data_IF_016645351071
#
_entry.id   IF_016645351071
#
_cell.length_a   1.000
_cell.length_b   1.000
_cell.length_c   1.000
_cell.angle_alpha   90.00
_cell.angle_beta   90.00
_cell.angle_gamma   90.00
#
_symmetry.space_group_name_H-M   'P 1'
#
loop_
_entity.id
_entity.type
_entity.pdbx_description
1 polymer ?
#
# COMPACT_ATOMS: atom_id res chain seq x y z
N UNK A 1 -8.90 -11.66 8.80
CA UNK A 1 -9.83 -10.68 7.66
C UNK A 1 -9.86 -9.06 7.57
N UNK A 2 -9.08 -8.19 7.98
CA UNK A 2 -8.68 -7.09 8.52
C UNK A 2 -7.88 -6.34 7.25
N UNK A 3 -6.63 -7.91 6.26
CA UNK A 3 -5.97 -7.56 5.58
C UNK A 3 -7.08 -7.43 4.07
N UNK A 4 -7.83 -8.02 4.01
CA UNK A 4 -8.46 -8.30 2.40
C UNK A 4 -9.29 -6.63 2.56
N UNK A 5 -9.67 -6.29 3.71
CA UNK A 5 -10.62 -4.71 4.15
C UNK A 5 -9.30 -3.98 3.34
N UNK A 6 -8.43 -3.97 4.30
CA UNK A 6 -7.08 -2.93 4.21
C UNK A 6 -6.75 -3.06 2.19
N UNK A 7 -6.08 -4.20 1.53
CA UNK A 7 -5.90 -4.45 0.15
C UNK A 7 -6.98 -3.76 -0.75
N UNK A 8 -8.54 -3.91 0.10
CA UNK A 8 -9.64 -3.30 -1.28
C UNK A 8 -9.85 -2.19 -0.87
N UNK A 9 -9.59 -1.52 0.28
CA UNK A 9 -9.40 0.27 0.57
C UNK A 9 -8.22 0.93 -0.36
N UNK A 10 -7.23 -0.04 -0.24
CA UNK A 10 -5.94 0.79 -1.49
C UNK A 10 -5.95 0.31 -2.64
N UNK A 11 -6.14 -0.63 -3.01
CA UNK A 11 -6.63 -0.91 -4.71
C UNK A 11 -8.09 0.29 -5.30
N UNK A 12 -9.06 0.23 -4.13
CA UNK A 12 -9.78 1.52 -4.83
C UNK A 12 -9.64 3.06 -4.81
N UNK A 13 -8.14 2.93 -3.27
CA UNK A 13 -7.74 4.69 -3.60
C UNK A 13 -6.60 4.32 -5.12
N UNK A 14 -5.77 3.83 -5.18
CA UNK A 14 -4.88 3.14 -6.38
C UNK A 14 -5.45 3.77 -7.70
N UNK A 15 -6.60 2.90 -8.31
CA UNK A 15 -7.81 3.50 -9.24
C UNK A 15 -8.55 4.03 -9.17
N UNK A 16 -8.64 5.30 -8.36
CA UNK A 16 -9.34 6.34 -8.19
C UNK A 16 -9.53 7.24 -9.30
N UNK A 17 -8.63 7.66 -10.36
CA UNK A 17 -8.81 7.89 -11.28
C UNK A 17 -9.44 7.26 -12.22
N UNK A 18 -9.85 5.96 -12.62
CA UNK A 18 -10.02 4.97 -13.49
C UNK A 18 -9.70 4.69 -14.36
N UNK A 19 -8.24 4.96 -14.50
CA UNK A 19 -7.72 5.33 -15.76
C UNK A 19 -6.60 3.90 -15.30
N UNK A 20 -6.28 3.43 -16.48
CA UNK A 20 -5.48 2.07 -16.42
C UNK A 20 -3.99 3.01 -16.67
N UNK A 21 -3.53 2.80 -14.88
CA UNK A 21 -2.45 3.19 -14.14
C UNK A 21 -1.67 1.88 -14.09
N UNK A 22 -0.36 2.13 -14.76
CA UNK A 22 1.01 0.76 -14.62
C UNK A 22 1.22 1.37 -13.28
N UNK A 23 0.75 0.57 -12.33
CA UNK A 23 0.55 0.50 -11.30
C UNK A 23 2.53 -0.13 -10.42
N UNK A 24 3.39 0.58 -9.85
CA UNK A 24 4.17 0.24 -9.78
C UNK A 24 4.41 -1.77 -8.53
N UNK A 25 5.33 -2.08 -8.52
CA UNK A 25 5.44 -2.77 -7.22
C UNK A 25 5.33 -2.54 -6.13
N UNK A 26 3.89 -3.23 -5.57
CA UNK A 26 3.80 -2.78 -4.08
C UNK A 26 3.72 -4.18 -3.01
N UNK A 27 4.16 -4.27 -2.21
CA UNK A 27 4.37 -5.07 -1.40
C UNK A 27 3.29 -4.80 0.11
N UNK A 28 2.49 -5.25 0.86
CA UNK A 28 1.49 -5.09 1.82
C UNK A 28 2.11 -6.55 2.69
N UNK A 29 2.88 -5.85 4.04
CA UNK A 29 3.09 -6.92 4.62
C UNK A 29 2.54 -6.06 5.92
N UNK A 30 2.01 -7.16 6.52
CA UNK A 30 1.43 -6.97 8.17
C UNK A 30 1.21 -8.14 8.77
N UNK A 31 0.55 -7.64 10.37
CA UNK A 31 -0.02 -8.66 11.43
C UNK A 31 -1.71 -7.89 11.67
N UNK A 32 -1.76 -8.44 13.20
CA UNK A 32 -3.34 -7.82 13.31
C UNK A 32 -3.42 -6.13 14.07
N UNK A 33 -2.04 -5.69 14.42
CA UNK A 33 -2.23 -4.19 14.50
C UNK A 33 -1.44 -3.26 13.35
N UNK A 34 -0.67 -4.18 12.73
CA UNK A 34 0.35 -2.86 12.10
C UNK A 34 0.33 -3.48 10.58
N UNK A 35 0.40 -2.40 9.78
CA UNK A 35 0.21 -2.88 8.37
C UNK A 35 2.11 -2.11 7.74
N UNK A 36 2.44 -2.48 7.18
CA UNK A 36 3.77 -1.58 6.06
C UNK A 36 3.35 -2.02 4.31
N UNK A 37 3.06 -0.81 4.20
CA UNK A 37 2.76 -0.85 2.39
C UNK A 37 4.22 -0.40 2.25
N UNK A 38 4.58 -1.34 1.09
CA UNK A 38 5.90 -0.96 0.15
C UNK A 38 6.10 -0.23 -0.83
N UNK A 39 6.43 0.56 -1.66
CA UNK A 39 6.04 1.12 -3.24
C UNK A 39 7.01 1.78 -3.29
N UNK A 40 7.07 2.18 -4.75
CA UNK A 40 8.25 2.89 -5.79
C UNK A 40 8.22 4.18 -5.01
N UNK A 41 9.21 4.35 -4.63
CA UNK A 41 9.33 6.04 -4.01
C UNK A 41 9.19 7.06 -5.37
N UNK A 42 10.04 6.90 -6.30
CA UNK A 42 9.95 7.56 -7.67
C UNK A 42 8.68 8.00 -7.77
N UNK A 43 7.76 6.46 -8.17
CA UNK A 43 6.25 6.63 -8.50
C UNK A 43 5.46 7.46 -7.20
N UNK A 44 5.49 7.39 -6.06
CA UNK A 44 5.09 8.07 -5.22
C UNK A 44 5.51 9.75 -5.67
N UNK A 45 6.69 10.09 -5.81
CA UNK A 45 7.01 11.56 -6.12
C UNK A 45 6.10 12.18 -7.38
N UNK A 46 5.97 11.33 -8.58
CA UNK A 46 4.96 11.45 -9.83
C UNK A 46 3.78 11.33 -9.16
N UNK A 47 3.20 11.20 -8.38
CA UNK A 47 1.76 11.16 -7.95
C UNK A 47 1.42 11.53 -6.16
N UNK A 48 1.64 12.89 -6.29
CA UNK A 48 1.32 13.45 -4.99
C UNK A 48 -0.02 13.55 -4.63
N UNK A 49 -1.25 13.60 -5.34
CA UNK A 49 -2.37 13.12 -4.82
C UNK A 49 -2.74 11.77 -4.33
N UNK A 50 -2.20 10.37 -4.86
CA UNK A 50 -2.01 8.80 -4.41
C UNK A 50 -1.74 9.30 -2.98
N UNK A 51 0.31 9.85 -3.11
CA UNK A 51 0.08 10.23 -1.47
C UNK A 51 -0.42 11.06 -0.67
N UNK A 52 -1.14 11.79 -0.89
CA UNK A 52 -2.61 12.64 0.05
C UNK A 52 -3.38 11.68 0.63
N UNK A 53 -3.80 10.74 -0.25
CA UNK A 53 -4.91 9.53 -0.43
C UNK A 53 -4.37 8.49 0.60
N UNK A 54 -3.08 7.95 0.75
CA UNK A 54 -2.39 7.09 1.58
C UNK A 54 -2.12 7.58 2.60
N UNK A 55 -1.59 8.71 3.20
CA UNK A 55 -1.53 9.40 3.92
C UNK A 55 -2.85 9.61 4.86
N UNK A 56 -3.90 9.86 4.20
CA UNK A 56 -5.40 9.41 4.69
C UNK A 56 -5.83 8.76 5.18
N UNK A 57 -5.71 7.48 4.06
CA UNK A 57 -5.81 6.17 4.90
C UNK A 57 -5.45 5.52 6.26
N UNK A 58 -3.75 6.15 6.40
CA UNK A 58 -2.87 5.66 7.13
C UNK A 58 -3.47 6.17 8.79
N UNK A 59 -3.86 7.59 8.66
CA UNK A 59 -4.86 8.65 9.37
C UNK A 59 -5.90 7.92 10.33
N UNK A 60 -6.68 7.52 8.84
CA UNK A 60 -8.20 6.71 8.90
C UNK A 60 -7.82 5.11 10.24
N UNK A 61 -6.69 4.24 9.29
CA UNK A 61 -6.72 3.09 10.13
C UNK A 61 -6.29 3.39 11.91
N UNK A 62 -5.03 4.68 11.93
CA UNK A 62 -4.84 4.79 13.31
C UNK A 62 -6.02 5.19 14.20
N UNK A 63 -6.88 5.85 14.33
CA UNK A 63 -8.37 5.63 14.51
C UNK A 63 -9.09 4.49 15.19
N UNK A 64 -8.72 3.24 14.23
CA UNK A 64 -8.72 1.56 14.63
C UNK A 64 -8.15 1.07 15.24
N UNK A 65 -7.20 1.62 15.54
CA UNK A 65 -5.84 1.11 16.35
C UNK A 65 -4.68 0.11 15.66
N UNK A 66 -5.05 0.66 14.05
CA UNK A 66 -4.64 0.08 13.02
C UNK A 66 -2.99 1.00 12.57
N UNK A 67 -1.69 0.78 12.99
CA UNK A 67 -0.67 1.18 12.43
C UNK A 67 -0.58 1.18 11.11
N UNK A 68 -0.74 2.10 10.04
CA UNK A 68 -0.31 1.86 8.64
C UNK A 68 1.12 2.28 8.22
N UNK A 69 2.06 1.62 7.69
CA UNK A 69 3.38 2.55 7.83
C UNK A 69 3.62 3.06 5.79
N UNK A 70 3.33 3.85 5.39
CA UNK A 70 4.39 3.95 4.37
C UNK A 70 5.58 4.18 3.99
N UNK A 71 6.66 2.60 3.50
CA UNK A 71 7.64 2.53 3.17
C UNK A 71 8.27 3.22 1.17
N UNK A 72 8.56 3.95 1.47
CA UNK A 72 8.86 4.29 0.06
C UNK A 72 10.49 3.60 -0.25
N UNK A 73 10.24 2.24 -1.49
CA UNK A 73 11.68 1.92 -1.91
C UNK A 73 12.05 2.35 -3.04
N UNK A 74 13.11 1.77 -3.79
CA UNK A 74 13.95 2.37 -4.69
C UNK A 74 13.59 1.18 -6.13
N UNK A 75 13.33 1.83 -6.93
CA UNK A 75 13.22 0.81 -7.93
C UNK A 75 14.20 -0.04 -7.98
N UNK A 76 13.97 -1.46 -8.13
CA UNK A 76 14.77 -2.42 -7.68
C UNK A 76 15.02 -2.62 -6.50
N UNK A 77 14.23 -2.79 -5.37
CA UNK A 77 14.45 -3.19 -4.21
C UNK A 77 12.98 -3.91 -3.58
N UNK A 78 11.97 -4.02 -4.18
CA UNK A 78 11.16 -5.02 -4.12
C UNK A 78 11.86 -6.32 -4.59
N UNK A 79 12.10 -7.18 -3.51
CA UNK A 79 12.53 -8.14 -3.80
C UNK A 79 11.02 -8.89 -3.80
N UNK A 80 10.25 -9.64 -5.28
CA UNK A 80 9.16 -9.99 -5.27
C UNK A 80 9.25 -11.39 -4.44
N UNK A 81 8.67 -11.05 -3.48
CA UNK A 81 8.72 -12.26 -2.51
C UNK A 81 7.56 -13.04 -2.41
N UNK A 82 7.48 -14.15 -4.08
CA UNK A 82 6.49 -15.74 -4.11
C UNK A 82 6.37 -15.30 -2.83
N UNK A 83 4.83 -15.11 -2.37
CA UNK A 83 4.38 -15.99 -1.54
C UNK A 83 3.75 -17.14 -1.14
N UNK A 84 4.63 -18.05 -1.09
CA UNK A 84 4.82 -19.39 -0.69
C UNK A 84 3.60 -19.49 0.60
N UNK A 85 1.98 -19.82 0.25
CA UNK A 85 1.01 -19.81 0.58
C UNK A 85 1.18 -21.06 0.40
N UNK A 86 1.79 -22.30 1.35
CA UNK A 86 2.45 -23.77 0.61
C UNK A 86 1.82 -24.26 2.26
N UNK A 87 0.55 -25.21 2.06
CA UNK A 87 0.28 -26.35 3.05
C UNK A 87 -0.29 -25.74 4.25
#
# INVERSE_FOLDING_TARGET
QRAAVMCFRLACLLYRRRLDLELPEIDLSGGPTRFRLEISGPWLEAHPLTVFGLQHEAAEWAKCGIDLQLHPVQEGGVSVRRSAAGA
#
